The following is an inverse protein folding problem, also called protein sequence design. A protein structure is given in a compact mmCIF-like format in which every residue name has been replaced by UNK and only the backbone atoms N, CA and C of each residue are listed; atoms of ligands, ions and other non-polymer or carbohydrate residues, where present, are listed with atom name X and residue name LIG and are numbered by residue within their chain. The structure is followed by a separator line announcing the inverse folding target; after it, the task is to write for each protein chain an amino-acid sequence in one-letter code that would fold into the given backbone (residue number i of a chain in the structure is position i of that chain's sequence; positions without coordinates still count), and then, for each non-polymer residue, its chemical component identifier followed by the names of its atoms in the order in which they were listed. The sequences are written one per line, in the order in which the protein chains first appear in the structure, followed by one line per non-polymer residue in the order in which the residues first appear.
data_IF_315350466797
#
_entry.id   IF_315350466797
#
_cell.length_a   1.000
_cell.length_b   1.000
_cell.length_c   1.000
_cell.angle_alpha   90.00
_cell.angle_beta   90.00
_cell.angle_gamma   90.00
#
_symmetry.space_group_name_H-M   'P 1'
#
loop_
_entity.id
_entity.type
_entity.pdbx_description
1 polymer ?
#
# COMPACT_ATOMS: atom_id res chain seq x y z
N UNK A 1 -0.67 13.56 21.29
CA UNK A 1 -0.80 12.97 20.04
C UNK A 1 -0.32 12.94 18.60
N UNK A 2 -0.25 14.15 18.06
CA UNK A 2 -0.24 15.41 16.98
C UNK A 2 1.27 15.04 16.51
N UNK A 3 2.12 14.83 17.39
CA UNK A 3 3.63 14.74 16.64
C UNK A 3 3.97 13.57 16.54
N UNK A 4 3.36 12.58 16.67
CA UNK A 4 3.75 11.06 16.27
C UNK A 4 3.56 11.06 14.95
N UNK A 5 2.06 11.55 14.91
CA UNK A 5 1.57 11.44 13.33
C UNK A 5 2.58 11.96 12.28
N UNK A 6 3.07 13.36 12.32
CA UNK A 6 3.98 13.87 11.99
C UNK A 6 5.42 12.75 11.34
N UNK A 7 5.76 12.27 12.25
CA UNK A 7 6.96 11.09 12.26
C UNK A 7 6.66 10.22 11.50
N UNK A 8 5.76 9.51 11.39
CA UNK A 8 5.39 8.67 10.76
C UNK A 8 4.45 8.93 9.32
N UNK A 9 4.15 10.26 9.07
CA UNK A 9 3.83 10.57 7.85
C UNK A 9 5.29 10.82 7.22
N UNK A 10 6.56 11.76 8.25
CA UNK A 10 7.97 11.67 6.88
C UNK A 10 8.57 10.78 6.58
N UNK A 11 7.97 9.45 7.40
CA UNK A 11 8.60 7.95 6.81
C UNK A 11 8.09 7.57 5.67
N UNK A 12 6.62 7.22 5.91
CA UNK A 12 5.65 7.02 4.76
C UNK A 12 6.13 7.85 3.35
N UNK A 13 6.21 9.19 3.51
CA UNK A 13 6.94 10.09 2.11
C UNK A 13 8.48 9.91 1.81
N UNK A 14 9.28 9.50 3.39
CA UNK A 14 10.43 8.85 2.08
C UNK A 14 10.39 7.63 1.48
N UNK A 15 9.91 6.42 1.30
CA UNK A 15 9.76 5.69 0.62
C UNK A 15 8.89 6.20 -0.67
N UNK A 16 7.88 7.41 -0.51
CA UNK A 16 7.26 6.98 -1.82
C UNK A 16 7.75 8.51 -2.70
N UNK A 17 9.18 9.20 -2.11
CA UNK A 17 9.71 10.07 -3.05
C UNK A 17 10.35 9.38 -4.12
N UNK A 18 10.64 8.04 -4.37
CA UNK A 18 11.29 7.63 -5.43
C UNK A 18 10.42 6.92 -6.15
N UNK A 19 9.28 7.46 -6.51
CA UNK A 19 8.47 7.17 -7.43
C UNK A 19 8.10 8.05 -8.21
N UNK A 20 8.83 9.27 -7.94
CA UNK A 20 8.16 10.69 -8.98
C UNK A 20 8.30 10.66 -10.31
N UNK A 21 7.51 11.02 -11.13
CA UNK A 21 7.37 11.28 -12.72
C UNK A 21 8.32 12.53 -13.22
N UNK A 22 8.60 13.30 -14.24
CA UNK A 22 9.24 14.23 -14.59
C UNK A 22 9.56 14.43 -16.49
N UNK A 23 9.43 15.56 -16.66
CA UNK A 23 9.02 15.92 -17.87
C UNK A 23 9.89 17.42 -18.30
N UNK A 24 10.55 17.90 -19.19
CA UNK A 24 11.17 17.80 -20.64
C UNK A 24 12.33 19.47 -20.44
N UNK A 25 12.95 19.53 -21.83
CA UNK A 25 13.38 19.22 -23.15
C UNK A 25 14.33 20.77 -23.10
N UNK A 26 15.77 19.99 -23.91
CA UNK A 26 16.53 21.07 -24.73
C UNK A 26 18.01 21.45 -23.77
N UNK A 27 18.79 20.97 -24.65
CA UNK A 27 20.25 21.48 -23.94
C UNK A 27 20.54 20.52 -22.75
N UNK A 28 21.94 19.92 -22.94
CA UNK A 28 22.59 18.82 -22.66
C UNK A 28 22.98 19.28 -21.31
N UNK A 29 22.16 20.11 -20.09
CA UNK A 29 23.23 20.84 -19.11
C UNK A 29 22.46 20.04 -17.64
N UNK A 30 23.00 19.67 -16.92
CA UNK A 30 22.90 18.91 -15.81
C UNK A 30 21.87 19.91 -14.68
N UNK A 31 21.69 21.26 -14.94
CA UNK A 31 20.74 21.54 -14.72
C UNK A 31 19.14 21.75 -15.08
N UNK A 32 18.99 21.18 -16.65
CA UNK A 32 17.86 20.86 -16.88
C UNK A 32 17.28 19.62 -16.87
N UNK A 33 17.71 18.50 -16.48
CA UNK A 33 17.64 17.51 -15.78
C UNK A 33 16.82 17.80 -14.23
N UNK A 34 17.46 18.44 -13.30
CA UNK A 34 17.50 18.92 -12.19
C UNK A 34 16.24 19.99 -12.13
N UNK A 35 15.74 20.95 -12.97
CA UNK A 35 14.63 21.67 -12.98
C UNK A 35 13.80 20.85 -13.21
N UNK A 36 13.60 20.10 -14.12
CA UNK A 36 13.09 18.81 -14.86
C UNK A 36 12.06 18.42 -13.44
N UNK A 37 13.41 17.27 -12.74
CA UNK A 37 13.21 16.81 -11.36
C UNK A 37 11.81 17.61 -10.79
N UNK A 38 12.08 18.96 -10.23
CA UNK A 38 11.32 19.83 -9.80
C UNK A 38 10.05 20.19 -10.06
N UNK A 39 9.79 20.78 -11.09
CA UNK A 39 8.62 20.71 -12.03
C UNK A 39 7.70 19.57 -12.13
N UNK A 40 8.24 18.25 -11.89
CA UNK A 40 7.26 17.41 -11.57
C UNK A 40 6.87 16.92 -9.88
N UNK A 41 8.02 17.18 -9.41
CA UNK A 41 7.66 16.72 -8.32
C UNK A 41 6.88 17.66 -7.70
N UNK A 42 7.01 19.08 -8.02
CA UNK A 42 5.75 20.20 -7.81
C UNK A 42 4.09 19.53 -8.10
N UNK A 43 3.91 18.98 -9.18
CA UNK A 43 2.97 18.88 -10.23
C UNK A 43 2.11 17.54 -9.07
N UNK A 44 3.12 16.64 -8.16
CA UNK A 44 2.60 15.81 -7.27
C UNK A 44 2.53 16.23 -5.62
N UNK A 45 2.65 17.75 -5.66
CA UNK A 45 2.51 18.33 -4.44
C UNK A 45 3.66 18.05 -3.76
N UNK A 46 5.04 17.77 -3.99
CA UNK A 46 6.31 18.39 -3.36
C UNK A 46 6.99 19.69 -4.14
N UNK A 47 7.37 20.31 -3.40
CA UNK A 47 8.29 20.65 -3.33
C UNK A 47 9.91 20.22 -3.38
N UNK A 48 10.95 20.72 -4.41
CA UNK A 48 12.39 20.05 -4.45
C UNK A 48 13.10 21.51 -4.37
N UNK A 49 14.23 21.27 -3.44
CA UNK A 49 15.25 22.60 -3.37
C UNK A 49 16.20 21.82 -3.26
N UNK A 50 17.26 22.58 -3.69
CA UNK A 50 18.65 22.21 -3.50
C UNK A 50 19.58 23.37 -3.40
N UNK A 51 21.07 23.44 -2.93
CA UNK A 51 21.90 23.88 -3.04
C UNK A 51 22.79 24.15 -4.39
N UNK A 52 23.30 23.42 -4.57
CA UNK A 52 23.67 23.55 -6.49
C UNK A 52 23.74 22.10 -7.35
N UNK A 53 24.52 21.91 -8.22
CA UNK A 53 24.00 21.09 -8.98
C UNK A 53 25.55 20.82 -10.21
N UNK A 54 25.81 19.77 -9.83
CA UNK A 54 27.56 19.60 -10.70
C UNK A 54 27.46 18.34 -11.33
N UNK A 55 28.29 18.32 -11.96
CA UNK A 55 28.71 17.22 -13.04
C UNK A 55 28.42 17.86 -14.61
N UNK A 56 27.98 16.43 -15.46
CA UNK A 56 27.34 16.90 -17.01
C UNK A 56 26.36 16.32 -17.08
N UNK A 57 25.63 16.49 -18.41
CA UNK A 57 24.32 16.09 -18.88
C UNK A 57 24.22 14.44 -18.85
N UNK A 58 25.35 13.58 -18.42
CA UNK A 58 25.70 12.22 -18.76
C UNK A 58 25.85 11.68 -17.03
N UNK A 59 26.60 12.50 -16.29
CA UNK A 59 26.61 12.34 -14.69
C UNK A 59 26.54 13.42 -14.37
N UNK A 60 25.57 13.64 -12.90
CA UNK A 60 25.35 14.58 -12.05
C UNK A 60 24.71 14.32 -10.40
N UNK A 61 25.32 15.01 -9.84
CA UNK A 61 25.08 15.66 -8.22
C UNK A 61 24.35 16.70 -8.02
N UNK A 62 23.03 16.76 -7.50
CA UNK A 62 22.08 17.54 -6.79
C UNK A 62 22.75 17.59 -5.36
N UNK A 63 23.25 18.75 -5.32
CA UNK A 63 23.72 18.31 -3.88
C UNK A 63 23.05 19.35 -3.06
N UNK A 64 22.76 18.53 -1.69
CA UNK A 64 21.85 19.39 -0.31
C UNK A 64 20.13 19.30 -1.15
N UNK A 65 19.97 18.27 -1.33
CA UNK A 65 18.27 18.22 -2.09
C UNK A 65 17.47 18.06 -0.91
N UNK A 66 16.48 18.77 -0.65
CA UNK A 66 15.77 18.80 0.27
C UNK A 66 13.98 18.49 -0.76
N UNK A 67 12.91 17.83 -0.02
CA UNK A 67 11.98 17.79 0.07
C UNK A 67 10.77 18.06 0.59
N UNK A 68 9.88 19.24 0.38
CA UNK A 68 8.79 19.76 1.10
C UNK A 68 7.28 19.21 0.33
N UNK A 69 6.66 18.44 1.54
CA UNK A 69 5.24 18.03 0.88
C UNK A 69 4.52 19.45 1.16
N UNK A 70 3.24 19.21 0.07
CA UNK A 70 2.26 20.01 0.50
C UNK A 70 1.28 19.88 1.67
N UNK A 71 1.31 21.71 1.84
CA UNK A 71 0.55 20.87 3.63
C UNK A 71 1.35 21.04 4.23
N UNK A 72 2.89 20.83 4.92
CA UNK A 72 3.48 20.61 5.55
C UNK A 72 4.57 22.36 5.40
N UNK A 73 5.14 22.48 6.77
CA UNK A 73 5.87 23.35 6.74
C UNK A 73 7.64 23.30 6.84
N UNK A 74 7.88 22.29 7.28
CA UNK A 74 9.51 21.74 7.22
C UNK A 74 9.83 20.88 6.03
N UNK A 75 11.05 20.82 5.19
CA UNK A 75 11.50 20.48 4.35
C UNK A 75 12.22 19.19 4.82
N UNK A 76 12.13 18.29 4.37
CA UNK A 76 13.11 16.79 4.46
C UNK A 76 14.17 16.70 3.84
N UNK A 77 15.10 16.69 4.61
CA UNK A 77 16.86 17.02 4.00
C UNK A 77 16.66 15.48 3.53
N UNK A 78 17.22 15.59 2.13
CA UNK A 78 17.62 13.85 1.15
C UNK A 78 19.23 14.05 1.14
N UNK A 79 20.03 15.07 1.00
CA UNK A 79 21.13 15.32 0.76
C UNK A 79 21.55 15.25 -0.52
N UNK A 80 22.83 14.72 -0.88
CA UNK A 80 23.58 14.43 -1.78
C UNK A 80 22.79 13.19 -2.99
N UNK A 81 22.32 13.60 -3.74
CA UNK A 81 21.55 12.24 -5.08
C UNK A 81 22.48 12.68 -6.17
N UNK A 82 23.29 11.33 -6.93
CA UNK A 82 23.82 11.14 -7.94
C UNK A 82 22.36 10.36 -9.22
N UNK A 83 22.87 11.08 -9.57
CA UNK A 83 22.51 10.64 -11.77
C UNK A 83 23.25 10.12 -12.21
N UNK A 84 23.33 8.75 -12.66
CA UNK A 84 24.76 8.25 -13.68
C UNK A 84 24.07 7.29 -14.91
N UNK A 85 24.60 8.20 -15.70
CA UNK A 85 23.86 7.17 -17.04
C UNK A 85 22.67 7.68 -17.44
N UNK A 86 22.82 9.61 -17.38
CA UNK A 86 21.34 9.94 -18.21
C UNK A 86 22.01 9.92 -20.16
N UNK A 87 21.04 9.33 -20.43
CA UNK A 87 20.25 9.63 -21.51
C UNK A 87 19.24 10.32 -22.02
N UNK A 88 19.10 11.18 -23.17
CA UNK A 88 17.78 11.55 -23.82
C UNK A 88 17.44 10.61 -24.76
N UNK A 89 16.08 10.36 -24.11
CA UNK A 89 15.18 9.35 -24.56
C UNK A 89 13.70 9.82 -25.29
N UNK A 90 13.38 9.92 -26.65
CA UNK A 90 11.96 10.55 -27.10
C UNK A 90 11.52 11.64 -26.00
N UNK A 91 12.00 12.83 -26.32
CA UNK A 91 12.34 14.09 -25.51
C UNK A 91 12.16 14.25 -23.98
N UNK A 92 12.48 12.86 -23.37
CA UNK A 92 12.41 12.77 -21.91
C UNK A 92 14.05 12.64 -21.50
N UNK A 93 14.18 11.63 -20.20
CA UNK A 93 15.30 11.19 -19.91
C UNK A 93 15.84 10.05 -19.85
N UNK A 94 16.08 8.75 -19.60
CA UNK A 94 16.39 8.01 -19.33
C UNK A 94 17.71 8.00 -18.14
N UNK A 95 17.81 7.46 -16.62
CA UNK A 95 18.10 7.32 -16.15
C UNK A 95 18.92 6.16 -15.53
N UNK A 96 20.24 5.75 -16.08
CA UNK A 96 20.73 4.05 -15.27
C UNK A 96 21.24 3.67 -13.72
N UNK A 97 20.98 4.85 -13.46
CA UNK A 97 21.45 4.94 -11.52
C UNK A 97 20.76 6.16 -11.32
N UNK A 98 20.36 6.13 -10.15
CA UNK A 98 19.92 7.42 -9.25
C UNK A 98 20.67 6.56 -7.46
N UNK A 99 21.27 7.43 -6.90
CA UNK A 99 21.46 7.01 -5.58
C UNK A 99 21.49 8.27 -4.75
N UNK A 100 20.79 8.36 -3.38
CA UNK A 100 21.21 9.04 -2.45
C UNK A 100 22.42 8.76 -1.55
N UNK A 101 23.10 9.54 -0.65
CA UNK A 101 23.55 9.55 0.47
C UNK A 101 22.98 8.71 1.62
N UNK A 102 23.39 7.74 2.34
CA UNK A 102 22.83 7.82 3.61
C UNK A 102 22.26 8.91 4.35
N UNK A 103 20.52 8.72 4.82
CA UNK A 103 19.68 9.77 5.06
C UNK A 103 19.80 9.79 6.88
N UNK A 104 20.21 10.30 7.49
CA UNK A 104 19.95 10.88 8.98
C UNK A 104 19.17 12.15 9.46
N UNK A 105 18.27 12.26 9.75
CA UNK A 105 17.39 13.23 10.32
C UNK A 105 16.60 13.61 11.27
N UNK A 106 16.63 14.25 13.00
CA UNK A 106 16.13 14.04 13.91
C UNK A 106 15.11 14.99 14.29
N UNK A 107 13.85 14.86 14.47
CA UNK A 107 12.68 15.68 14.93
C UNK A 107 11.98 15.44 16.44
N UNK A 108 12.18 16.21 17.10
CA UNK A 108 11.35 16.37 18.28
C UNK A 108 11.65 14.75 19.09
N UNK A 109 12.73 14.57 19.03
CA UNK A 109 13.14 12.92 19.98
C UNK A 109 12.93 12.32 18.78
N UNK A 110 12.83 12.16 17.85
CA UNK A 110 12.64 11.30 16.62
C UNK A 110 13.67 10.90 16.01
N UNK A 111 14.39 10.12 15.43
CA UNK A 111 15.25 9.81 14.59
C UNK A 111 15.04 8.85 13.78
N UNK A 112 15.17 9.14 12.20
CA UNK A 112 14.75 8.76 11.28
C UNK A 112 16.22 8.19 10.35
N UNK A 113 16.84 7.06 9.83
CA UNK A 113 17.80 6.56 9.76
C UNK A 113 17.43 5.53 8.86
N UNK A 114 17.64 6.37 6.79
CA UNK A 114 18.08 5.16 5.75
C UNK A 114 19.35 5.05 5.35
N UNK A 115 19.72 4.03 4.47
CA UNK A 115 20.68 3.57 3.89
C UNK A 115 20.36 4.09 3.25
N UNK A 116 21.92 4.21 1.58
CA UNK A 116 21.40 4.40 0.40
C UNK A 116 20.66 3.84 -0.48
N UNK A 117 19.54 4.42 -1.31
CA UNK A 117 18.62 4.25 -1.57
C UNK A 117 19.51 4.06 -3.45
N UNK A 118 18.63 3.52 -4.34
CA UNK A 118 19.22 2.98 -5.43
C UNK A 118 18.25 2.53 -6.51
N UNK A 119 18.03 3.50 -7.23
CA UNK A 119 16.96 3.26 -8.25
C UNK A 119 17.34 3.13 -9.83
N UNK A 120 17.19 1.70 -9.87
CA UNK A 120 17.81 1.63 -11.36
C UNK A 120 17.10 1.93 -12.36
N UNK A 121 17.12 2.65 -14.04
CA UNK A 121 16.23 2.48 -14.98
C UNK A 121 15.28 3.82 -14.60
N UNK A 122 15.54 4.27 -13.98
CA UNK A 122 14.68 5.52 -13.74
C UNK A 122 14.32 6.62 -15.17
N UNK A 123 13.15 6.54 -15.97
CA UNK A 123 12.61 7.03 -16.82
C UNK A 123 11.85 8.61 -16.69
N UNK A 124 12.24 9.46 -16.83
CA UNK A 124 12.05 11.15 -16.68
C UNK A 124 11.11 11.11 -18.12
N UNK A 125 9.81 10.89 -17.61
CA UNK A 125 8.90 11.55 -18.97
C UNK A 125 9.24 12.98 -20.07
N UNK A 126 8.57 13.06 -21.25
CA UNK A 126 7.99 14.51 -21.54
C UNK A 126 6.94 14.98 -20.33
N UNK A 127 7.39 16.61 -20.95
CA UNK A 127 6.00 17.60 -20.65
C UNK A 127 4.63 17.44 -21.23
N UNK A 128 3.58 17.87 -21.40
CA UNK A 128 2.55 17.52 -22.11
C UNK A 128 3.11 16.99 -23.25
N UNK A 129 2.85 15.41 -22.94
CA UNK A 129 2.92 14.40 -24.20
C UNK A 129 1.49 13.62 -24.20
N UNK A 130 1.04 13.59 -25.21
CA UNK A 130 -0.04 13.07 -26.03
C UNK A 130 -0.03 11.81 -25.63
N UNK A 131 0.98 11.34 -25.85
CA UNK A 131 1.54 9.62 -25.31
C UNK A 131 1.42 9.38 -23.95
N UNK A 132 -0.02 8.47 -23.46
CA UNK A 132 0.15 8.58 -21.81
C UNK A 132 1.58 7.51 -21.19
N UNK A 133 2.02 7.11 -22.37
CA UNK A 133 3.24 6.13 -22.05
C UNK A 133 4.24 7.13 -21.74
N UNK A 134 4.53 7.81 -22.56
CA UNK A 134 5.80 9.06 -22.23
C UNK A 134 5.28 9.74 -21.32
N UNK A 135 4.00 10.13 -20.89
CA UNK A 135 4.01 11.23 -19.51
C UNK A 135 3.84 10.14 -18.60
N UNK A 136 4.65 8.81 -17.94
CA UNK A 136 4.39 8.46 -16.91
C UNK A 136 5.92 8.39 -16.63
N UNK A 137 6.16 8.39 -15.38
CA UNK A 137 7.42 8.00 -14.54
C UNK A 137 7.66 6.31 -14.78
N UNK A 138 8.79 5.70 -14.92
CA UNK A 138 8.79 4.25 -14.59
C UNK A 138 10.08 3.87 -14.12
N UNK A 139 10.38 3.05 -13.13
CA UNK A 139 12.10 2.70 -13.22
C UNK A 139 12.03 1.15 -12.95
N UNK A 140 13.06 0.77 -13.12
CA UNK A 140 13.36 -1.05 -13.58
C UNK A 140 13.29 -1.45 -12.01
N UNK A 141 13.82 -0.76 -11.00
CA UNK A 141 14.28 -1.23 -9.38
C UNK A 141 14.42 -0.14 -9.01
N UNK A 142 13.93 -0.81 -7.68
CA UNK A 142 14.21 0.06 -6.31
C UNK A 142 15.08 -0.82 -5.22
N UNK A 143 15.86 -0.59 -4.88
CA UNK A 143 16.28 -1.14 -3.47
C UNK A 143 16.87 -0.27 -2.20
N UNK A 144 16.98 -0.63 -1.01
CA UNK A 144 17.57 0.08 0.13
C UNK A 144 17.53 -1.19 1.33
N UNK A 145 18.81 -1.29 1.68
CA UNK A 145 19.47 -2.09 2.41
C UNK A 145 18.45 -1.82 3.80
N UNK A 146 18.58 -0.66 4.64
CA UNK A 146 17.56 -0.83 5.95
C UNK A 146 17.56 0.89 5.92
N UNK A 147 16.08 0.57 6.88
CA UNK A 147 15.23 2.09 7.17
C UNK A 147 15.11 1.64 8.87
N UNK A 148 15.68 2.90 9.68
CA UNK A 148 15.30 2.38 10.99
C UNK A 148 14.67 3.71 11.58
N UNK A 149 13.60 3.25 12.36
CA UNK A 149 13.15 5.04 13.52
C UNK A 149 13.39 4.70 14.83
N UNK A 150 13.87 5.62 15.26
CA UNK A 150 14.84 5.81 16.89
C UNK A 150 13.46 6.25 17.70
N UNK A 151 13.75 6.38 18.82
CA UNK A 151 13.18 7.12 19.91
C UNK A 151 13.70 6.95 20.86
N UNK A 152 14.55 8.32 21.73
CA UNK A 152 15.61 8.56 22.10
C UNK A 152 16.48 7.62 21.99
N UNK A 153 17.16 7.54 21.31
CA UNK A 153 17.99 6.58 20.53
C UNK A 153 17.75 4.96 20.72
N UNK A 154 16.51 4.67 21.12
CA UNK A 154 16.10 3.52 20.62
C UNK A 154 15.60 2.92 19.30
N UNK A 155 15.86 1.79 18.77
CA UNK A 155 14.80 1.41 17.52
C UNK A 155 13.43 1.05 18.09
N UNK A 156 12.93 2.00 17.40
CA UNK A 156 11.28 1.44 17.55
C UNK A 156 10.41 0.63 16.73
N UNK A 157 11.22 1.05 15.15
CA UNK A 157 10.47 0.11 14.15
C UNK A 157 12.20 0.23 13.29
N UNK A 158 12.15 -0.66 12.46
CA UNK A 158 12.90 -0.96 11.52
C UNK A 158 12.98 -2.02 10.24
N UNK A 159 13.19 -1.62 9.08
CA UNK A 159 13.10 -2.51 7.89
C UNK A 159 14.08 -3.19 7.47
N UNK A 160 14.51 -4.23 6.79
CA UNK A 160 15.59 -3.92 5.69
C UNK A 160 15.54 -4.83 4.50
N UNK A 161 16.15 -4.65 3.47
CA UNK A 161 16.07 -5.55 2.21
C UNK A 161 15.04 -5.66 2.14
N UNK A 162 14.88 -3.76 1.47
CA UNK A 162 13.84 -3.15 0.58
C UNK A 162 13.98 -3.38 -0.86
N UNK A 163 13.10 -3.86 -1.68
CA UNK A 163 13.63 -3.87 -3.14
C UNK A 163 11.79 -3.58 -3.47
N UNK A 164 11.71 -3.08 -4.81
CA UNK A 164 10.38 -2.87 -5.75
C UNK A 164 11.18 -3.20 -7.20
N UNK A 165 10.89 -4.33 -8.07
CA UNK A 165 10.96 -4.22 -9.34
C UNK A 165 9.68 -4.29 -10.20
N UNK A 166 9.94 -3.50 -11.55
CA UNK A 166 8.80 -3.39 -12.40
C UNK A 166 9.58 -3.54 -13.88
N UNK A 167 8.76 -4.39 -14.47
CA UNK A 167 9.40 -4.56 -16.15
C UNK A 167 8.75 -3.58 -16.77
N UNK A 168 9.52 -3.57 -17.70
CA UNK A 168 9.26 -2.21 -18.75
C UNK A 168 8.23 -2.73 -19.46
N UNK A 169 7.35 -1.24 -19.66
CA UNK A 169 5.64 -1.86 -20.84
C UNK A 169 6.45 -1.95 -22.19
N UNK A 170 5.85 -3.50 -23.01
CA UNK A 170 6.00 -3.70 -23.82
C UNK A 170 4.37 -3.73 -24.47
N UNK A 171 4.56 -3.70 -25.54
CA UNK A 171 3.46 -3.49 -26.58
C UNK A 171 2.67 -4.42 -26.55
N UNK A 172 1.52 -4.60 -26.12
CA UNK A 172 0.40 -5.87 -25.92
C UNK A 172 1.03 -7.04 -24.74
N UNK A 173 1.87 -6.85 -24.14
CA UNK A 173 2.00 -7.39 -23.04
C UNK A 173 1.81 -7.34 -21.75
N UNK A 174 1.33 -7.75 -20.56
CA UNK A 174 1.11 -7.32 -19.37
C UNK A 174 2.73 -6.85 -18.92
N UNK A 175 2.75 -5.56 -18.00
CA UNK A 175 3.95 -5.62 -17.19
C UNK A 175 4.32 -6.06 -16.10
N UNK A 176 4.92 -6.86 -15.35
CA UNK A 176 5.53 -7.38 -13.90
C UNK A 176 6.13 -6.92 -13.04
N UNK A 177 5.05 -6.53 -12.24
CA UNK A 177 5.80 -5.77 -10.93
C UNK A 177 5.86 -6.76 -9.11
N UNK A 178 7.43 -6.93 -8.77
CA UNK A 178 7.11 -7.06 -7.34
C UNK A 178 8.13 -6.45 -6.64
N UNK A 179 8.01 -6.78 -5.42
CA UNK A 179 8.49 -5.92 -4.22
C UNK A 179 8.10 -6.35 -2.80
N UNK A 180 8.71 -6.04 -1.87
CA UNK A 180 8.84 -6.37 -0.33
C UNK A 180 9.69 -5.64 1.09
N UNK A 181 9.68 -6.78 1.13
CA UNK A 181 10.43 -5.70 2.41
C UNK A 181 10.87 -7.36 3.38
N UNK A 182 12.33 -7.62 2.83
CA UNK A 182 13.03 -8.99 3.64
C UNK A 182 12.01 -9.51 4.76
N UNK A 183 12.56 -8.06 5.60
CA UNK A 183 12.28 -8.12 7.54
C UNK A 183 12.20 -6.84 7.45
N UNK A 184 10.92 -6.53 8.69
CA UNK A 184 10.87 -5.66 9.40
C UNK A 184 10.68 -6.01 11.02
N UNK A 185 11.24 -4.94 11.88
CA UNK A 185 10.99 -5.30 13.33
C UNK A 185 10.43 -4.36 13.68
N UNK A 186 9.61 -4.24 15.37
CA UNK A 186 9.04 -3.29 15.42
C UNK A 186 9.16 -3.44 17.50
N UNK A 187 9.45 -2.52 17.97
CA UNK A 187 9.64 -2.50 19.40
C UNK A 187 8.07 -2.39 20.04
N UNK A 188 7.38 -2.92 20.81
CA UNK A 188 6.37 -2.63 21.56
C UNK A 188 6.25 -2.49 22.82
N UNK A 189 7.46 -2.53 23.46
CA UNK A 189 8.23 -2.62 24.55
C UNK A 189 7.57 -0.98 25.73
N UNK A 190 7.49 -0.16 24.60
CA UNK A 190 6.84 1.51 24.78
C UNK A 190 5.52 1.45 24.89
N UNK A 191 4.90 0.49 24.69
CA UNK A 191 3.63 0.58 24.56
C UNK A 191 2.95 1.16 26.18
N UNK A 192 2.19 2.36 26.08
CA UNK A 192 2.04 2.57 27.99
C UNK A 192 0.21 2.28 27.92
N UNK A 193 -0.58 1.80 26.84
CA UNK A 193 -1.80 1.71 27.14
C UNK A 193 -1.91 0.86 27.80
N UNK A 194 -2.97 0.48 28.50
CA UNK A 194 -2.79 -1.31 29.80
C UNK A 194 -3.75 -1.85 29.18
N UNK A 195 -4.44 -2.03 28.59
CA UNK A 195 -5.36 -2.61 27.32
C UNK A 195 -4.28 -3.80 26.32
N UNK A 196 -3.39 -2.52 25.38
CA UNK A 196 -2.62 -3.09 24.62
C UNK A 196 -1.77 -3.99 24.99
N UNK A 197 -0.99 -3.52 26.11
CA UNK A 197 -0.01 -3.51 26.97
C UNK A 197 -0.06 -5.05 27.33
N UNK A 198 -1.54 -5.39 28.29
CA UNK A 198 -1.71 -6.61 28.48
C UNK A 198 -1.87 -7.96 27.20
N UNK A 199 -2.23 -7.42 25.80
CA UNK A 199 -1.96 -8.73 24.47
C UNK A 199 -1.05 -8.53 24.24
N UNK A 200 0.28 -7.49 24.61
CA UNK A 200 1.47 -7.07 24.27
C UNK A 200 2.20 -7.77 24.81
N UNK A 201 2.13 -8.39 26.25
CA UNK A 201 2.85 -9.48 27.43
C UNK A 201 2.03 -10.72 27.11
N UNK A 202 0.91 -10.85 26.74
CA UNK A 202 0.18 -12.06 26.77
C UNK A 202 0.94 -12.72 25.88
N UNK A 203 0.80 -12.18 24.49
CA UNK A 203 1.38 -13.07 23.43
C UNK A 203 2.68 -12.96 23.20
N UNK A 204 3.55 -12.52 24.09
CA UNK A 204 5.05 -12.53 24.11
C UNK A 204 5.79 -11.64 22.84
N UNK A 205 4.72 -10.50 22.20
CA UNK A 205 5.06 -9.65 21.32
C UNK A 205 5.57 -8.63 21.62
N UNK A 206 6.23 -8.56 22.56
CA UNK A 206 7.38 -7.19 22.92
C UNK A 206 8.49 -6.61 21.58
N UNK A 207 8.68 -7.89 21.01
CA UNK A 207 8.99 -7.37 19.73
C UNK A 207 8.37 -8.22 18.56
N UNK A 208 7.81 -7.43 17.67
CA UNK A 208 7.60 -8.39 16.37
C UNK A 208 8.31 -7.97 15.20
N UNK A 209 8.75 -9.33 14.54
CA UNK A 209 9.35 -9.23 13.67
C UNK A 209 8.24 -10.22 12.62
N UNK A 210 8.71 -9.49 11.02
CA UNK A 210 7.96 -10.54 9.79
C UNK A 210 9.04 -10.16 8.64
N UNK A 211 7.98 -10.25 7.74
CA UNK A 211 8.07 -9.47 6.16
C UNK A 211 6.89 -9.21 5.43
N UNK A 212 7.02 -8.42 4.37
CA UNK A 212 6.17 -8.14 3.61
C UNK A 212 6.65 -8.49 2.02
N UNK A 213 5.77 -9.10 0.98
CA UNK A 213 6.04 -9.38 -0.48
C UNK A 213 4.49 -9.19 -0.97
N UNK A 214 4.82 -8.62 -2.72
CA UNK A 214 3.72 -8.40 -3.11
C UNK A 214 4.27 -8.28 -4.72
N UNK A 215 3.17 -9.34 -5.10
CA UNK A 215 3.74 -9.49 -6.52
C UNK A 215 2.10 -9.39 -7.44
N UNK A 216 2.36 -9.37 -8.53
CA UNK A 216 1.48 -8.99 -9.76
C UNK A 216 1.60 -8.48 -11.17
N UNK A 217 0.59 -8.30 -11.81
CA UNK A 217 0.64 -8.10 -13.21
C UNK A 217 -0.68 -6.56 -13.40
N UNK A 218 -0.24 -6.22 -14.72
CA UNK A 218 -0.86 -4.79 -15.42
C UNK A 218 -0.77 -4.74 -16.24
N UNK A 219 -2.00 -5.10 -16.89
CA UNK A 219 -1.95 -4.97 -18.86
C UNK A 219 -1.90 -3.38 -19.06
N UNK A 220 -1.64 -2.74 -19.74
CA UNK A 220 -1.83 -1.09 -20.05
C UNK A 220 -3.10 -0.85 -20.78
N UNK A 221 -3.05 -1.59 -21.86
CA UNK A 221 -4.38 -1.44 -22.64
C UNK A 221 -5.55 -1.98 -22.22
N UNK A 222 -5.99 -2.46 -21.22
CA UNK A 222 -7.46 -3.01 -21.07
C UNK A 222 -7.49 -2.52 -19.54
N UNK A 223 -6.15 -2.31 -18.64
CA UNK A 223 -6.42 -1.68 -17.25
C UNK A 223 -6.39 -2.68 -16.06
N UNK A 224 -6.43 -4.29 -16.57
CA UNK A 224 -6.25 -5.16 -15.48
C UNK A 224 -5.57 -5.01 -14.85
N UNK A 225 -5.63 -4.96 -13.30
CA UNK A 225 -4.52 -4.87 -12.82
C UNK A 225 -4.50 -6.69 -11.69
N UNK A 226 -3.88 -7.44 -11.65
CA UNK A 226 -3.51 -8.35 -11.07
C UNK A 226 -2.66 -8.55 -10.25
N UNK A 227 -3.07 -8.21 -8.82
CA UNK A 227 -2.13 -8.81 -7.58
C UNK A 227 -2.69 -10.35 -7.34
N UNK A 228 -1.31 -10.94 -7.98
CA UNK A 228 -1.49 -12.57 -7.42
C UNK A 228 -0.98 -12.34 -5.81
N UNK A 229 -0.18 -12.39 -5.35
CA UNK A 229 0.49 -12.24 -3.72
C UNK A 229 0.45 -10.62 -3.21
N UNK A 230 0.70 -10.63 -1.83
CA UNK A 230 0.24 -9.29 -1.10
C UNK A 230 -0.18 -10.16 0.08
N UNK A 231 0.99 -10.23 0.46
CA UNK A 231 1.29 -10.91 1.87
C UNK A 231 2.02 -10.19 2.97
N UNK A 232 1.53 -9.85 4.07
CA UNK A 232 2.44 -9.96 5.09
C UNK A 232 2.19 -11.00 6.23
N UNK A 233 3.52 -11.59 6.78
CA UNK A 233 4.09 -12.88 7.54
C UNK A 233 4.45 -11.74 8.84
N UNK A 234 3.90 -12.18 9.77
CA UNK A 234 4.93 -11.88 11.44
C UNK A 234 4.73 -13.25 12.14
N UNK A 235 5.92 -13.46 12.56
CA UNK A 235 6.97 -14.63 12.94
C UNK A 235 6.03 -14.96 14.45
N UNK A 236 6.12 -15.91 14.17
CA UNK A 236 4.87 -16.96 15.37
C UNK A 236 3.87 -16.52 15.47
N UNK A 237 3.02 -15.72 14.76
CA UNK A 237 1.90 -14.82 14.55
C UNK A 237 1.01 -15.84 13.82
N UNK A 238 1.60 -15.23 12.45
CA UNK A 238 0.80 -15.73 11.32
C UNK A 238 0.94 -14.54 9.73
N UNK A 239 0.60 -15.52 9.11
CA UNK A 239 0.19 -14.56 7.52
C UNK A 239 -0.81 -13.99 7.03
N UNK A 240 -1.15 -12.98 6.55
CA UNK A 240 -2.40 -12.51 6.10
C UNK A 240 -1.91 -12.27 4.26
N UNK A 241 -2.70 -12.60 3.71
CA UNK A 241 -2.62 -12.61 2.53
C UNK A 241 -3.59 -12.02 1.76
N UNK A 242 -3.79 -10.86 0.90
CA UNK A 242 -4.69 -10.71 0.13
C UNK A 242 -4.07 -10.75 -1.56
N UNK A 243 -5.17 -11.21 -2.49
CA UNK A 243 -5.36 -10.95 -3.85
C UNK A 243 -6.15 -10.46 -4.50
N UNK A 244 -5.91 -9.80 -5.60
CA UNK A 244 -7.07 -9.34 -6.12
C UNK A 244 -6.92 -8.81 -7.76
N UNK A 245 -8.12 -9.29 -8.37
CA UNK A 245 -7.88 -9.33 -10.05
C UNK A 245 -9.09 -8.50 -10.36
N UNK A 246 -8.85 -6.86 -10.83
CA UNK A 246 -9.43 -5.73 -11.49
C UNK A 246 -9.35 -5.75 -12.57
N UNK A 247 -10.39 -4.77 -13.42
CA UNK A 247 -10.30 -4.56 -14.57
C UNK A 247 -10.68 -3.14 -14.80
N UNK A 248 -9.82 -2.66 -15.71
CA UNK A 248 -10.49 -0.46 -16.18
C UNK A 248 -9.42 0.03 -15.00
N UNK A 249 -8.14 -0.40 -14.49
CA UNK A 249 -7.71 0.62 -13.95
C UNK A 249 -6.44 0.82 -15.42
N UNK A 250 -6.96 1.69 -16.31
CA UNK A 250 -5.79 2.07 -17.14
C UNK A 250 -5.19 3.37 -17.00
N UNK A 251 -4.23 3.85 -17.96
CA UNK A 251 -3.43 4.87 -17.89
C UNK A 251 -4.49 6.17 -17.99
N UNK A 252 -5.71 6.06 -18.78
CA UNK A 252 -6.37 7.74 -18.35
C UNK A 252 -7.49 7.68 -17.99
N UNK A 253 -7.77 5.99 -16.87
CA UNK A 253 -8.28 6.47 -15.50
C UNK A 253 -7.35 6.46 -14.46
N UNK A 254 -6.29 6.83 -14.28
CA UNK A 254 -5.03 6.87 -13.65
C UNK A 254 -5.23 8.32 -13.52
N UNK A 255 -4.97 9.69 -14.59
CA UNK A 255 -5.01 10.68 -15.08
C UNK A 255 -6.17 11.17 -14.50
N UNK A 256 -7.38 10.84 -14.90
CA UNK A 256 -8.96 11.23 -14.43
C UNK A 256 -9.01 11.75 -12.84
N UNK A 257 -8.67 9.92 -12.16
CA UNK A 257 -8.56 10.31 -10.77
C UNK A 257 -7.37 11.14 -9.80
N UNK A 258 -6.43 11.32 -11.05
CA UNK A 258 -5.76 12.34 -10.40
C UNK A 258 -5.93 13.90 -10.29
N UNK A 259 -6.50 14.21 -11.61
CA UNK A 259 -7.44 15.56 -11.45
C UNK A 259 -8.56 15.55 -10.48
N UNK A 260 -9.58 14.48 -10.31
CA UNK A 260 -10.42 14.42 -9.13
C UNK A 260 -9.90 14.59 -7.91
N UNK A 261 -8.83 13.94 -7.53
CA UNK A 261 -7.93 14.33 -6.61
C UNK A 261 -7.34 15.83 -6.18
N UNK A 262 -6.87 16.38 -7.22
CA UNK A 262 -6.06 17.57 -7.25
C UNK A 262 -7.57 19.13 -6.62
N UNK A 263 -8.65 18.05 -7.56
CA UNK A 263 -9.83 19.25 -7.39
C UNK A 263 -10.49 19.14 -5.70
N UNK A 264 -10.69 18.07 -4.94
CA UNK A 264 -10.82 17.80 -3.77
C UNK A 264 -10.14 18.33 -3.09
N UNK A 265 -8.47 18.03 -3.31
CA UNK A 265 -7.48 18.62 -2.20
C UNK A 265 -7.18 20.42 -2.46
N UNK A 266 -7.81 20.75 -3.23
CA UNK A 266 -7.90 22.29 -3.17
C UNK A 266 -9.27 22.91 -2.83
N UNK A 267 -10.12 21.97 -1.83
CA UNK A 267 -11.24 23.03 -1.62
C UNK A 267 -10.41 23.28 0.10
N UNK A 268 -11.88 24.07 0.51
CA UNK A 268 -11.36 24.94 1.51
C UNK A 268 -11.51 23.97 2.52
N UNK A 269 -10.88 23.47 4.02
CA UNK A 269 -11.67 22.42 5.19
C UNK A 269 -13.39 23.24 5.52
N UNK A 270 -14.12 22.58 5.11
CA UNK A 270 -15.51 22.90 6.10
C UNK A 270 -16.56 23.58 5.22
N UNK A 271 -16.04 23.22 3.57
CA UNK A 271 -17.13 23.73 2.90
C UNK A 271 -17.69 22.09 2.38
N UNK A 272 -19.22 22.44 2.55
CA UNK A 272 -19.68 20.89 1.97
C UNK A 272 -19.42 20.46 0.81
N UNK A 273 -19.20 18.96 0.43
CA UNK A 273 -18.65 18.02 -0.02
C UNK A 273 -18.93 18.69 -1.75
N UNK A 274 -17.74 18.60 -2.54
CA UNK A 274 -18.50 19.33 -4.40
C UNK A 274 -18.97 18.06 -4.36
N UNK A 275 -20.71 17.88 -4.80
CA UNK A 275 -21.17 17.44 -5.46
C UNK A 275 -20.68 16.71 -6.65
N UNK A 276 -19.72 17.68 -7.46
CA UNK A 276 -19.47 17.60 -8.57
C UNK A 276 -18.07 16.97 -8.94
N UNK A 277 -17.62 16.91 -7.94
CA UNK A 277 -15.92 15.88 -7.78
C UNK A 277 -16.56 14.31 -7.05
N UNK A 278 -17.61 14.60 -6.30
CA UNK A 278 -18.39 13.00 -5.72
C UNK A 278 -19.22 12.38 -7.14
N UNK A 279 -19.33 13.09 -7.80
CA UNK A 279 -20.37 12.49 -8.81
C UNK A 279 -19.00 12.29 -10.28
N UNK A 280 -17.88 12.82 -10.46
CA UNK A 280 -16.81 12.50 -11.43
C UNK A 280 -16.23 11.41 -10.70
N UNK A 281 -16.01 11.30 -9.61
CA UNK A 281 -16.08 9.78 -8.84
C UNK A 281 -16.31 8.60 -8.81
N UNK A 282 -17.58 8.55 -8.65
CA UNK A 282 -18.49 7.77 -8.62
C UNK A 282 -18.56 7.42 -9.99
N UNK A 283 -18.53 8.63 -11.12
CA UNK A 283 -18.55 7.91 -12.46
C UNK A 283 -16.62 7.18 -13.23
N UNK A 284 -15.31 7.56 -12.40
CA UNK A 284 -14.73 6.78 -12.21
C UNK A 284 -14.58 5.59 -12.02
N UNK A 285 -15.47 5.28 -10.66
CA UNK A 285 -15.37 3.98 -10.18
C UNK A 285 -15.93 2.83 -11.53
N UNK A 286 -17.49 3.31 -12.31
CA UNK A 286 -17.88 2.48 -13.35
C UNK A 286 -17.00 1.85 -13.96
N UNK A 287 -15.74 2.35 -14.46
CA UNK A 287 -14.80 2.19 -15.48
C UNK A 287 -14.31 0.93 -14.54
N UNK A 288 -14.09 0.70 -13.45
CA UNK A 288 -13.27 -0.52 -12.82
C UNK A 288 -14.79 -1.53 -12.25
N UNK A 289 -13.89 -3.05 -12.62
CA UNK A 289 -14.69 -4.62 -11.99
C UNK A 289 -13.49 -4.97 -11.38
N UNK A 290 -14.54 -5.63 -10.95
CA UNK A 290 -13.94 -6.87 -9.67
C UNK A 290 -13.70 -8.30 -10.71
N UNK A 291 -12.72 -8.59 -10.74
CA UNK A 291 -13.10 -9.97 -11.95
C UNK A 291 -12.31 -11.25 -10.43
N UNK A 292 -12.03 -10.95 -9.60
CA UNK A 292 -11.69 -11.56 -8.92
C UNK A 292 -11.07 -11.24 -7.14
N UNK A 293 -11.25 -11.35 -5.74
CA UNK A 293 -10.43 -11.69 -5.10
C UNK A 293 -10.36 -12.06 -3.83
N UNK A 294 -9.05 -12.34 -3.19
CA UNK A 294 -9.04 -13.73 -2.22
C UNK A 294 -8.46 -13.06 -0.96
N UNK A 295 -9.02 -13.14 0.18
CA UNK A 295 -8.36 -12.70 1.26
C UNK A 295 -8.37 -14.23 2.37
N UNK A 296 -6.95 -14.30 2.91
CA UNK A 296 -6.35 -15.73 3.20
C UNK A 296 -5.47 -15.37 4.51
N UNK A 297 -5.89 -16.34 5.76
CA UNK A 297 -5.16 -16.17 6.62
C UNK A 297 -4.42 -17.19 7.40
N UNK A 298 -2.80 -17.28 7.21
CA UNK A 298 -2.57 -18.38 7.47
C UNK A 298 -2.28 -18.32 8.81
N UNK A 299 -2.32 -19.03 9.97
CA UNK A 299 -2.30 -19.43 11.39
C UNK A 299 -1.13 -20.03 11.80
N UNK A 300 0.31 -18.83 12.31
CA UNK A 300 1.06 -19.79 12.96
C UNK A 300 1.31 -19.37 14.76
N UNK A 301 0.21 -19.62 15.29
CA UNK A 301 0.22 -19.58 16.35
C UNK A 301 -1.03 -18.36 17.22
N UNK A 302 -1.21 -17.74 16.36
CA UNK A 302 -1.59 -16.49 17.02
C UNK A 302 -3.33 -16.34 17.63
N UNK A 303 -3.79 -17.19 16.65
CA UNK A 303 -5.79 -17.81 16.75
C UNK A 303 -5.50 -18.91 18.50
N UNK A 304 -4.89 -19.60 18.72
CA UNK A 304 -4.62 -20.33 20.17
C UNK A 304 -3.74 -19.20 21.22
N UNK A 305 -2.97 -18.12 20.83
CA UNK A 305 -2.75 -17.52 21.98
C UNK A 305 -3.88 -16.50 22.20
N UNK A 306 -4.73 -16.37 21.56
CA UNK A 306 -5.95 -15.14 21.65
C UNK A 306 -6.94 -16.34 22.70
N UNK A 307 -7.23 -17.70 21.94
CA UNK A 307 -8.06 -18.26 22.61
C UNK A 307 -7.64 -18.95 24.36
N UNK A 308 -6.79 -18.79 24.44
CA UNK A 308 -6.21 -19.35 25.48
C UNK A 308 -6.30 -18.25 26.46
N UNK A 309 -5.61 -16.62 25.82
CA UNK A 309 -5.58 -15.54 26.73
C UNK A 309 -7.31 -15.14 26.98
N UNK A 310 -8.09 -15.44 26.17
CA UNK A 310 -9.80 -15.43 26.36
C UNK A 310 -10.18 -16.63 27.30
N UNK A 311 -9.89 -17.43 27.34
CA UNK A 311 -10.18 -18.56 28.47
C UNK A 311 -9.54 -18.26 29.75
N UNK A 312 -8.25 -17.75 30.15
CA UNK A 312 -7.72 -17.14 31.59
C UNK A 312 -8.53 -15.82 31.77
N UNK A 313 -8.75 -15.15 30.83
CA UNK A 313 -9.73 -14.12 31.45
C UNK A 313 -11.08 -14.10 31.53
N UNK A 314 -11.39 -15.13 31.17
CA UNK A 314 -13.21 -15.75 31.34
C UNK A 314 -13.57 -17.01 32.66
N UNK A 315 -12.05 -17.60 33.10
CA UNK A 315 -11.87 -18.53 34.04
C UNK A 315 -12.56 -19.68 33.37
N UNK A 316 -12.43 -19.66 32.06
CA UNK A 316 -12.91 -21.00 31.39
C UNK A 316 -11.57 -21.87 30.71
N UNK A 317 -12.18 -22.95 30.00
CA UNK A 317 -11.09 -23.62 29.30
C UNK A 317 -11.56 -23.38 27.79
N UNK A 318 -10.12 -23.61 27.01
CA UNK A 318 -9.88 -23.01 25.79
C UNK A 318 -11.73 -23.67 24.95
N UNK A 319 -11.50 -25.08 25.51
CA UNK A 319 -12.71 -26.00 24.59
C UNK A 319 -13.72 -25.03 24.87
N UNK A 320 -13.99 -24.45 25.60
CA UNK A 320 -15.36 -23.62 26.38
C UNK A 320 -15.36 -22.53 25.11
N UNK A 321 -14.40 -22.01 25.26
CA UNK A 321 -13.85 -20.69 24.19
C UNK A 321 -14.57 -20.95 22.59
N UNK A 322 -13.63 -22.07 22.64
CA UNK A 322 -13.65 -22.52 21.05
C UNK A 322 -15.46 -22.68 20.56
N UNK A 323 -16.14 -23.52 21.60
CA UNK A 323 -17.19 -24.02 21.34
C UNK A 323 -18.52 -22.82 21.67
N UNK A 324 -18.47 -21.58 22.69
CA UNK A 324 -18.80 -20.67 22.57
C UNK A 324 -18.82 -19.46 21.24
N UNK A 325 -17.42 -19.71 20.52
CA UNK A 325 -17.39 -19.26 19.08
C UNK A 325 -18.00 -19.97 17.99
N UNK A 326 -18.15 -20.74 18.16
CA UNK A 326 -19.00 -22.13 16.90
C UNK A 326 -20.16 -21.67 17.50
N UNK A 327 -20.65 -21.44 17.99
CA UNK A 327 -22.45 -21.28 18.11
C UNK A 327 -22.21 -19.73 18.20
N UNK A 328 -21.60 -18.78 18.87
CA UNK A 328 -22.11 -17.51 18.81
C UNK A 328 -22.14 -16.98 17.32
N UNK A 329 -21.18 -17.02 16.17
CA UNK A 329 -21.30 -16.86 14.71
C UNK A 329 -22.91 -17.34 14.53
N UNK A 330 -22.82 -18.42 13.86
CA UNK A 330 -24.49 -18.77 13.64
C UNK A 330 -25.69 -17.74 14.38
N UNK A 331 -25.16 -17.54 15.45
CA UNK A 331 -26.87 -16.71 16.07
C UNK A 331 -26.51 -15.49 16.08
N UNK A 332 -25.01 -14.90 16.00
CA UNK A 332 -25.36 -13.20 15.06
C UNK A 332 -25.47 -12.86 14.04
N UNK A 333 -24.81 -13.68 13.05
CA UNK A 333 -25.74 -13.89 11.79
C UNK A 333 -27.18 -14.17 11.41
N UNK A 334 -27.42 -15.06 12.59
CA UNK A 334 -29.14 -15.19 12.78
C UNK A 334 -29.88 -14.01 13.23
N UNK A 335 -29.34 -13.46 13.98
CA UNK A 335 -29.45 -12.13 14.75
C UNK A 335 -29.87 -11.11 13.36
N UNK A 336 -29.12 -10.50 12.29
CA UNK A 336 -28.27 -10.11 11.45
C UNK A 336 -29.31 -10.15 10.20
N UNK A 337 -30.32 -11.00 10.28
CA UNK A 337 -31.27 -11.80 8.97
C UNK A 337 -30.08 -12.34 7.97
N UNK A 338 -29.17 -12.96 8.49
CA UNK A 338 -28.11 -13.27 7.49
C UNK A 338 -27.99 -15.35 7.81
N UNK A 339 -29.01 -15.93 7.46
CA UNK A 339 -28.92 -17.59 7.61
C UNK A 339 -28.48 -18.10 6.89
N UNK A 340 -28.46 -17.96 5.64
CA UNK A 340 -27.53 -18.71 4.16
C UNK A 340 -26.04 -18.30 4.89
N UNK A 341 -26.10 -16.89 4.85
CA UNK A 341 -24.64 -16.94 4.71
C UNK A 341 -23.93 -17.88 6.27
N UNK A 342 -24.33 -17.79 7.54
CA UNK A 342 -24.21 -18.38 8.53
C UNK A 342 -24.24 -20.00 8.14
N UNK A 343 -24.87 -20.28 7.19
CA UNK A 343 -24.30 -22.00 7.01
C UNK A 343 -23.75 -21.67 5.83
N UNK A 344 -23.29 -20.82 5.40
CA UNK A 344 -21.98 -21.07 4.01
C UNK A 344 -20.33 -21.19 4.84
N UNK A 345 -20.75 -20.09 5.77
CA UNK A 345 -19.72 -19.24 6.69
C UNK A 345 -18.86 -20.70 7.83
N UNK A 346 -20.15 -21.37 8.80
CA UNK A 346 -20.03 -22.09 10.31
C UNK A 346 -19.19 -23.35 9.44
N UNK A 347 -19.24 -24.06 8.53
CA UNK A 347 -18.42 -25.27 8.01
C UNK A 347 -17.11 -24.88 8.31
N UNK A 348 -16.78 -24.26 7.88
CA UNK A 348 -14.89 -23.20 7.43
C UNK A 348 -14.51 -22.70 8.91
N UNK A 349 -15.50 -21.75 9.47
CA UNK A 349 -14.99 -21.25 10.84
C UNK A 349 -14.63 -22.17 11.84
N UNK A 350 -15.50 -23.45 12.00
CA UNK A 350 -15.67 -24.37 12.78
C UNK A 350 -14.54 -25.61 12.70
N UNK A 351 -13.92 -25.80 11.28
CA UNK A 351 -12.81 -26.09 10.71
C UNK A 351 -11.69 -25.89 10.94
N UNK A 352 -11.44 -24.35 11.22
CA UNK A 352 -10.28 -23.38 11.38
C UNK A 352 -9.97 -23.45 12.48
N UNK A 353 -11.63 -23.25 13.59
CA UNK A 353 -11.36 -23.16 15.40
C UNK A 353 -11.07 -24.62 15.70
N UNK A 354 -11.36 -25.61 15.51
CA UNK A 354 -10.90 -27.18 15.83
C UNK A 354 -9.13 -27.17 15.34
N UNK A 355 -8.80 -26.90 14.60
CA UNK A 355 -7.60 -26.76 13.97
C UNK A 355 -6.57 -25.83 13.50
N UNK A 356 -6.65 -24.54 13.72
CA UNK A 356 -6.12 -23.05 12.96
C UNK A 356 -4.99 -23.48 12.58
N UNK A 357 -4.89 -23.47 10.96
CA UNK A 357 -3.62 -23.71 10.15
C UNK A 357 -4.05 -22.45 9.22
N UNK A 358 -5.16 -22.13 8.78
CA UNK A 358 -5.62 -21.58 7.30
C UNK A 358 -7.04 -21.38 7.39
N UNK A 359 -8.01 -19.87 7.08
CA UNK A 359 -8.96 -19.30 6.47
C UNK A 359 -8.67 -18.60 5.22
N UNK A 360 -9.82 -18.89 4.56
CA UNK A 360 -9.44 -18.01 2.98
C UNK A 360 -11.04 -17.70 2.81
N UNK A 361 -10.81 -16.47 2.30
CA UNK A 361 -12.68 -15.68 1.81
C UNK A 361 -12.24 -15.66 0.25
N UNK A 362 -12.86 -16.10 -0.93
CA UNK A 362 -12.45 -16.24 -1.81
C UNK A 362 -13.25 -15.71 -2.82
N UNK A 363 -13.67 -14.50 -3.45
CA UNK A 363 -14.94 -13.79 -4.60
C UNK A 363 -14.30 -14.65 -6.04
N UNK A 364 -15.60 -15.13 -6.65
CA UNK A 364 -14.69 -15.60 -7.87
C UNK A 364 -16.08 -15.55 -8.65
N UNK A 365 -16.35 -13.92 -8.73
CA UNK A 365 -18.09 -14.22 -9.92
C UNK A 365 -17.61 -14.26 -11.22
N UNK A 366 -18.38 -15.38 -11.65
CA UNK A 366 -18.70 -15.73 -13.04
C UNK A 366 -18.48 -15.20 -14.38
N UNK A 367 -18.22 -13.56 -13.96
CA UNK A 367 -18.35 -12.57 -14.95
C UNK A 367 -18.15 -11.23 -14.11
N UNK A 368 -17.07 -10.50 -14.94
CA UNK A 368 -16.62 -8.94 -14.38
C UNK A 368 -17.88 -8.09 -13.78
N UNK A 369 -17.59 -7.71 -12.31
CA UNK A 369 -18.72 -6.99 -11.89
C UNK A 369 -18.48 -5.71 -11.76
N UNK A 370 -19.20 -4.39 -12.27
CA UNK A 370 -18.97 -3.44 -12.09
C UNK A 370 -18.63 -2.70 -10.90
N UNK A 371 -17.93 -1.92 -10.36
CA UNK A 371 -17.71 -1.49 -8.39
C UNK A 371 -19.58 -1.05 -8.18
N UNK A 372 -19.86 -0.27 -9.43
CA UNK A 372 -20.92 0.77 -9.02
C UNK A 372 -22.35 -0.53 -8.64
N UNK A 373 -22.05 -1.37 -9.39
CA UNK A 373 -23.32 -2.86 -8.52
C UNK A 373 -22.86 -3.37 -7.22
N UNK A 374 -21.51 -3.08 -6.87
CA UNK A 374 -20.90 -3.39 -6.04
C UNK A 374 -21.77 -2.69 -4.90
N UNK A 375 -21.70 -0.96 -4.93
CA UNK A 375 -22.44 0.10 -4.60
C UNK A 375 -23.31 -0.14 -4.44
N UNK A 376 -23.94 -0.19 -5.13
CA UNK A 376 -25.98 -0.41 -5.62
C UNK A 376 -26.51 -1.40 -5.07
N UNK A 377 -25.57 -2.84 -4.81
CA UNK A 377 -26.60 -3.85 -3.99
C UNK A 377 -26.69 -3.28 -2.59
N UNK A 378 -24.97 -2.67 -2.28
CA UNK A 378 -24.86 -2.39 -0.86
C UNK A 378 -26.01 -1.68 -0.07
N UNK A 379 -26.21 -0.60 -1.25
CA UNK A 379 -27.40 0.62 -0.95
C UNK A 379 -28.57 0.47 -1.24
N UNK A 380 -29.47 -0.81 -2.02
CA UNK A 380 -30.59 -1.10 -2.53
C UNK A 380 -31.80 -1.22 -1.41
N UNK A 381 -31.14 -1.94 -0.23
CA UNK A 381 -31.98 -2.31 1.05
C UNK A 381 -31.31 -1.86 2.28
N UNK A 382 -31.21 -0.44 2.28
CA UNK A 382 -30.85 -0.23 4.07
C UNK A 382 -31.37 -0.36 4.83
N UNK A 383 -32.58 -1.02 4.72
CA UNK A 383 -33.40 -1.62 5.72
C UNK A 383 -33.41 -3.44 5.94
N UNK A 384 -32.82 -3.78 5.09
CA UNK A 384 -32.41 -5.37 5.14
C UNK A 384 -30.78 -5.50 4.61
N UNK A 385 -30.07 -5.13 5.59
CA UNK A 385 -28.69 -5.31 5.17
C UNK A 385 -28.62 -7.21 4.97
N UNK A 386 -29.68 -8.11 5.32
CA UNK A 386 -28.92 -9.39 4.84
C UNK A 386 -29.52 -9.76 3.28
N UNK A 387 -30.68 -9.00 3.10
CA UNK A 387 -30.91 -8.85 1.06
C UNK A 387 -29.70 -8.54 0.87
N UNK A 388 -28.97 -7.60 1.38
CA UNK A 388 -27.65 -6.71 0.40
C UNK A 388 -26.70 -8.05 0.91
N UNK A 389 -26.19 -8.36 1.79
CA UNK A 389 -25.49 -9.20 1.72
C UNK A 389 -25.13 -10.49 0.74
N UNK A 390 -26.53 -11.11 1.06
CA UNK A 390 -27.09 -11.82 0.13
C UNK A 390 -26.66 -11.90 -0.91
N UNK A 391 -26.91 -10.75 -1.73
CA UNK A 391 -26.94 -10.26 -3.17
C UNK A 391 -25.68 -9.93 -3.92
N UNK A 392 -24.55 -9.48 -3.02
CA UNK A 392 -23.02 -9.32 -3.12
C UNK A 392 -22.22 -10.65 -2.67
N UNK A 393 -23.41 -11.77 -2.17
CA UNK A 393 -22.15 -12.98 -1.78
C UNK A 393 -22.46 -13.75 -3.04
N UNK A 394 -23.80 -13.94 -3.67
CA UNK A 394 -24.20 -15.02 -4.83
C UNK A 394 -23.70 -14.02 -6.12
N UNK A 395 -23.72 -12.87 -6.40
CA UNK A 395 -22.75 -12.04 -7.38
C UNK A 395 -21.92 -12.27 -7.17
N UNK A 396 -20.85 -12.12 -6.23
CA UNK A 396 -19.76 -12.11 -6.57
C UNK A 396 -18.60 -13.97 -6.20
N UNK A 397 -20.10 -14.59 -6.34
CA UNK A 397 -19.55 -16.71 -6.05
C UNK A 397 -18.75 -16.56 -4.80
N UNK A 398 -19.32 -16.08 -3.94
CA UNK A 398 -18.09 -16.05 -2.37
C UNK A 398 -18.01 -17.06 -1.83
N UNK A 399 -17.09 -18.01 -1.57
CA UNK A 399 -16.93 -19.46 -1.12
C UNK A 399 -15.57 -18.64 0.63
N UNK A 400 -16.05 -19.71 1.36
CA UNK A 400 -15.10 -19.49 2.45
C UNK A 400 -14.44 -21.24 2.71
N UNK A 401 -13.01 -21.55 3.11
CA UNK A 401 -12.48 -22.33 3.18
C UNK A 401 -11.88 -22.47 4.12
N UNK A 402 -11.63 -23.45 5.29
CA UNK A 402 -10.17 -23.54 6.10
C UNK A 402 -9.40 -24.58 5.63
N UNK A 403 -8.33 -24.89 6.30
CA UNK A 403 -7.14 -25.71 6.33
C UNK A 403 -7.25 -26.27 5.11
N UNK A 404 -7.31 -25.96 3.82
CA UNK A 404 -6.74 -26.36 2.57
C UNK A 404 -5.53 -25.27 2.07
N UNK A 405 -4.63 -26.43 1.36
CA UNK A 405 -3.23 -26.01 0.66
C UNK A 405 -3.42 -24.81 0.28
#
# INVERSE_FOLDING_TARGET
MTTRNAALRKFAFSAMLLALPFSQAAAQDASAVAERLKALSARQGVELAWTNVTGDASNMVIEGLTAKPAGETEAFAIGNVTLSGIVEENGGYRVDTTTTEPISSTTEGVTVELSEIVVKGLKIPVEDSDDPLAAISFYDSVEMASAAFKMAGKDVFSISDLSAEISRPVEGEPMDFSGGVARFSADLSGVTDPQTRAWVDAFGYQTINGSYRTTGTWNLADGRLNVTQNDITVDNAGKFGVKVDIGGYTLDFIKQLQEVQKKMAAQPAGEQANSAAEMEMLGLMQKLSLNGAAIRFDDASITGKILDFVAQQQGQKREDIVNLAKAGLPFALMQMQMPELAAAISPAVNTFLDDPRSIEIKAAPPAPVPFTLLGGAAMANPNDPGAAAKALWNMLGVTVTANQP
#
